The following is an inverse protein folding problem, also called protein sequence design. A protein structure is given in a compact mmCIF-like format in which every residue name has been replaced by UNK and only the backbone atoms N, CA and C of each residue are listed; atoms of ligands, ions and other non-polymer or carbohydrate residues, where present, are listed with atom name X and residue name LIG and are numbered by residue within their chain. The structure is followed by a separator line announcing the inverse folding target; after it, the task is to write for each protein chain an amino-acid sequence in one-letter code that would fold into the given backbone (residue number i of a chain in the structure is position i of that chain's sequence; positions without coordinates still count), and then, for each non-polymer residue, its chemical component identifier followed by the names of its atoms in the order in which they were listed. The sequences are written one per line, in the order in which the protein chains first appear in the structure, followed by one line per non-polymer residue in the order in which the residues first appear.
data_IF_457698957758
#
_entry.id   IF_457698957758
#
_cell.length_a   1.000
_cell.length_b   1.000
_cell.length_c   1.000
_cell.angle_alpha   90.00
_cell.angle_beta   90.00
_cell.angle_gamma   90.00
#
_symmetry.space_group_name_H-M   'P 1'
#
loop_
_entity.id
_entity.type
_entity.pdbx_description
1 polymer ?
#
# COMPACT_ATOMS: atom_id res chain seq x y z
N UNK A 1 -29.00 34.69 -61.75
CA UNK A 1 -29.76 34.62 -60.01
C UNK A 1 -28.71 34.89 -58.90
N UNK A 2 -29.15 35.55 -58.29
CA UNK A 2 -27.88 35.87 -57.22
C UNK A 2 -27.75 34.43 -56.46
N UNK A 3 -26.60 34.40 -55.42
CA UNK A 3 -25.87 33.09 -54.98
C UNK A 3 -27.26 32.86 -53.68
N UNK A 4 -27.39 34.03 -53.44
CA UNK A 4 -28.62 34.29 -52.31
C UNK A 4 -29.68 32.98 -52.62
N UNK A 5 -30.40 32.86 -53.68
CA UNK A 5 -31.88 32.68 -54.60
C UNK A 5 -31.16 30.83 -54.52
N UNK A 6 -30.16 30.37 -54.93
CA UNK A 6 -29.44 29.38 -54.81
C UNK A 6 -29.78 28.55 -54.24
N UNK A 7 -28.97 29.29 -52.99
CA UNK A 7 -29.15 28.96 -51.06
C UNK A 7 -30.77 28.79 -50.70
N UNK A 8 -31.66 29.84 -50.69
CA UNK A 8 -32.95 29.72 -50.46
C UNK A 8 -33.68 28.48 -51.04
N UNK A 9 -33.28 28.34 -52.52
CA UNK A 9 -34.00 27.09 -53.37
C UNK A 9 -33.54 25.84 -52.65
N UNK A 10 -32.28 25.54 -51.84
CA UNK A 10 -31.83 24.60 -51.62
C UNK A 10 -32.27 24.18 -50.18
N UNK A 11 -32.24 25.23 -49.58
CA UNK A 11 -33.15 25.06 -48.26
C UNK A 11 -34.29 24.11 -47.62
N UNK A 12 -34.78 23.72 -48.96
CA UNK A 12 -36.63 23.41 -49.11
C UNK A 12 -35.78 21.77 -49.67
N UNK A 13 -34.64 21.52 -49.90
CA UNK A 13 -34.24 20.02 -50.11
C UNK A 13 -34.00 19.49 -49.48
N UNK A 14 -34.13 18.45 -49.27
CA UNK A 14 -34.42 16.96 -48.45
C UNK A 14 -33.17 16.51 -48.25
N UNK A 15 -32.59 16.74 -47.12
CA UNK A 15 -31.39 15.84 -47.07
C UNK A 15 -31.42 14.51 -46.80
N UNK A 16 -30.06 13.65 -47.94
CA UNK A 16 -30.43 12.55 -47.72
C UNK A 16 -29.15 11.36 -46.44
N UNK A 17 -29.84 11.05 -46.05
CA UNK A 17 -28.89 10.38 -44.90
C UNK A 17 -28.12 9.08 -44.94
N UNK A 18 -27.08 8.54 -45.31
CA UNK A 18 -26.35 7.49 -44.93
C UNK A 18 -27.06 6.68 -44.22
N UNK A 19 -26.43 5.28 -44.55
CA UNK A 19 -27.28 4.75 -43.91
C UNK A 19 -26.18 3.22 -42.92
N UNK A 20 -26.26 3.03 -42.00
CA UNK A 20 -25.68 2.19 -40.73
C UNK A 20 -25.23 0.92 -41.52
N UNK A 21 -24.49 -0.26 -40.83
CA UNK A 21 -24.20 -1.46 -40.76
C UNK A 21 -25.03 -2.17 -40.23
N UNK A 22 -25.55 -2.99 -41.38
CA UNK A 22 -27.19 -4.10 -40.17
C UNK A 22 -26.18 -4.63 -39.29
N UNK A 23 -27.29 -4.90 -37.99
CA UNK A 23 -26.62 -5.47 -36.51
C UNK A 23 -25.75 -6.56 -36.69
N UNK A 24 -26.53 -7.91 -37.63
CA UNK A 24 -26.41 -8.97 -37.61
C UNK A 24 -24.87 -9.06 -38.49
N UNK A 25 -24.16 -8.01 -38.83
CA UNK A 25 -22.49 -7.53 -39.61
C UNK A 25 -21.96 -6.47 -38.60
N UNK A 26 -22.48 -6.04 -37.43
CA UNK A 26 -21.73 -4.92 -36.80
C UNK A 26 -20.10 -5.47 -36.31
N UNK A 27 -20.26 -6.91 -35.96
CA UNK A 27 -19.21 -7.41 -35.86
C UNK A 27 -17.67 -7.36 -37.04
N UNK A 28 -18.25 -6.75 -37.83
CA UNK A 28 -17.13 -6.48 -39.15
C UNK A 28 -17.10 -5.15 -38.96
N UNK A 29 -17.00 -4.69 -38.17
CA UNK A 29 -16.91 -2.93 -37.86
C UNK A 29 -17.74 -1.94 -39.32
N UNK A 30 -17.22 -1.00 -39.41
CA UNK A 30 -18.26 -0.25 -40.20
C UNK A 30 -18.53 -0.19 -41.87
N UNK A 31 -19.69 0.04 -42.04
CA UNK A 31 -19.71 -0.47 -43.42
C UNK A 31 -19.24 0.72 -44.43
N UNK A 32 -18.38 0.32 -45.12
CA UNK A 32 -16.94 1.38 -46.07
C UNK A 32 -18.38 1.76 -47.37
N UNK A 33 -17.90 3.70 -47.38
CA UNK A 33 -18.93 3.77 -47.90
C UNK A 33 -18.00 4.54 -49.60
N UNK A 34 -18.25 5.27 -50.03
CA UNK A 34 -17.67 5.07 -51.49
C UNK A 34 -16.78 6.60 -51.08
N UNK A 35 -16.91 7.44 -50.22
CA UNK A 35 -16.16 8.17 -49.17
C UNK A 35 -15.12 7.29 -49.07
N UNK A 36 -14.79 6.24 -47.95
CA UNK A 36 -13.78 5.59 -47.15
C UNK A 36 -13.22 4.74 -48.30
N UNK A 37 -13.77 4.49 -49.48
CA UNK A 37 -13.15 3.78 -50.63
C UNK A 37 -11.73 4.44 -51.39
N UNK A 38 -12.54 6.29 -51.54
CA UNK A 38 -11.49 6.97 -51.85
C UNK A 38 -10.15 6.86 -51.32
N UNK A 39 -10.49 7.09 -49.69
CA UNK A 39 -9.73 7.14 -49.12
C UNK A 39 -8.15 5.95 -49.24
N UNK A 40 -9.24 4.99 -49.39
CA UNK A 40 -8.38 3.57 -49.17
C UNK A 40 -7.74 3.36 -50.34
N UNK A 41 -8.63 3.49 -51.46
CA UNK A 41 -7.27 3.21 -52.91
C UNK A 41 -6.63 4.25 -53.25
N UNK A 42 -6.54 5.50 -53.20
CA UNK A 42 -5.94 6.88 -52.36
C UNK A 42 -4.19 6.22 -51.62
N UNK A 43 -4.49 5.81 -50.35
CA UNK A 43 -3.66 5.29 -49.70
C UNK A 43 -3.08 4.24 -50.49
N UNK A 44 -3.36 3.40 -50.85
CA UNK A 44 -2.93 1.87 -51.77
C UNK A 44 -2.04 2.65 -52.57
N UNK A 45 -2.31 3.37 -53.14
CA UNK A 45 -1.59 4.10 -54.75
C UNK A 45 -0.47 4.83 -54.10
N UNK A 46 -0.92 5.25 -53.46
CA UNK A 46 0.57 6.58 -52.32
C UNK A 46 1.80 5.31 -52.04
N UNK A 47 1.02 4.03 -51.63
CA UNK A 47 1.90 2.82 -50.93
C UNK A 47 2.70 2.26 -51.51
N UNK A 48 1.80 1.87 -52.91
CA UNK A 48 2.28 1.13 -54.29
C UNK A 48 3.39 2.17 -54.90
N UNK A 49 3.27 3.68 -55.38
CA UNK A 49 3.80 4.47 -55.59
C UNK A 49 5.42 4.57 -55.30
N UNK A 50 5.28 4.62 -53.85
CA UNK A 50 6.36 4.45 -52.67
C UNK A 50 7.07 3.37 -52.89
N UNK A 51 6.49 1.97 -53.25
CA UNK A 51 7.15 0.95 -52.96
C UNK A 51 8.24 0.72 -54.65
N UNK A 52 7.39 1.02 -55.66
CA UNK A 52 7.96 1.24 -56.87
C UNK A 52 9.14 1.94 -56.70
N UNK A 53 9.23 3.37 -56.53
CA UNK A 53 10.24 4.29 -55.98
C UNK A 53 11.21 3.04 -55.47
N UNK A 54 11.38 2.91 -54.16
CA UNK A 54 12.05 2.15 -53.39
C UNK A 54 12.78 0.88 -54.37
N UNK A 55 11.67 0.23 -55.08
CA UNK A 55 12.54 -0.82 -55.90
C UNK A 55 13.30 -0.18 -56.53
N UNK A 56 12.84 0.54 -57.61
CA UNK A 56 13.77 1.41 -58.41
C UNK A 56 15.10 1.92 -58.13
N UNK A 57 15.16 2.09 -56.86
CA UNK A 57 16.40 3.03 -55.98
C UNK A 57 17.24 1.90 -55.75
N UNK A 58 16.81 0.77 -55.40
CA UNK A 58 17.26 -0.76 -55.39
C UNK A 58 17.82 -1.26 -56.27
N UNK A 59 17.33 -1.15 -57.55
CA UNK A 59 17.86 -1.40 -58.74
C UNK A 59 19.11 -0.70 -59.27
N UNK A 60 18.58 0.54 -59.25
CA UNK A 60 19.96 1.64 -59.61
C UNK A 60 20.91 2.15 -58.57
N UNK A 61 21.18 0.76 -57.39
CA UNK A 61 22.17 1.23 -56.73
C UNK A 61 23.48 0.81 -57.24
N UNK A 62 24.41 1.92 -56.97
CA UNK A 62 25.31 1.84 -57.52
C UNK A 62 26.52 0.65 -55.91
N UNK A 63 27.12 -0.49 -56.17
CA UNK A 63 27.50 -1.58 -55.98
C UNK A 63 28.93 -1.04 -54.74
N UNK A 64 29.58 0.02 -55.27
CA UNK A 64 30.74 0.99 -54.83
C UNK A 64 30.65 2.03 -53.83
N UNK A 65 29.30 2.17 -53.54
CA UNK A 65 29.08 3.63 -53.60
C UNK A 65 29.35 3.70 -51.67
N UNK A 66 30.06 4.56 -51.24
CA UNK A 66 30.40 4.79 -49.83
C UNK A 66 29.96 6.02 -49.05
N UNK A 67 29.39 6.13 -47.91
CA UNK A 67 29.25 7.25 -47.28
C UNK A 67 29.52 7.16 -45.78
N UNK A 68 30.18 7.91 -45.73
CA UNK A 68 30.71 8.26 -43.86
C UNK A 68 30.33 7.14 -43.00
N UNK A 69 28.92 7.41 -42.89
CA UNK A 69 27.71 6.96 -41.86
C UNK A 69 28.18 5.50 -41.58
N UNK A 70 28.59 4.91 -42.96
CA UNK A 70 28.77 3.28 -42.98
C UNK A 70 29.84 2.98 -42.04
N UNK A 71 30.97 3.67 -41.49
CA UNK A 71 31.77 3.26 -40.24
C UNK A 71 31.56 3.29 -39.15
N UNK A 72 30.26 3.81 -39.09
CA UNK A 72 29.48 3.81 -37.48
C UNK A 72 28.47 2.75 -37.45
N UNK A 73 27.62 2.64 -38.70
CA UNK A 73 26.39 1.42 -39.25
C UNK A 73 26.55 0.59 -39.13
N UNK A 74 26.43 -0.28 -38.77
CA UNK A 74 26.33 -1.77 -39.34
C UNK A 74 25.20 -2.66 -39.93
N UNK A 75 25.27 -3.59 -40.79
CA UNK A 75 23.80 -4.02 -41.44
C UNK A 75 23.73 -5.50 -40.29
N UNK A 76 23.02 -5.59 -40.25
CA UNK A 76 22.86 -7.04 -39.20
C UNK A 76 21.34 -7.30 -39.56
N UNK A 77 21.66 -8.74 -40.38
CA UNK A 77 20.36 -9.96 -41.19
C UNK A 77 19.84 -8.53 -42.61
N UNK A 78 20.26 -7.62 -43.01
CA UNK A 78 20.04 -6.88 -44.04
C UNK A 78 19.54 -5.24 -43.50
N UNK A 79 19.27 -5.55 -42.50
CA UNK A 79 18.81 -4.00 -41.84
C UNK A 79 20.03 -3.46 -40.81
N UNK A 80 20.06 -1.81 -41.29
CA UNK A 80 20.46 -0.96 -40.51
C UNK A 80 20.33 -0.87 -39.13
N UNK A 81 21.34 -1.29 -38.18
CA UNK A 81 21.65 -1.30 -36.70
C UNK A 81 22.22 0.06 -36.32
N UNK A 82 21.58 1.22 -36.02
CA UNK A 82 22.29 2.07 -35.21
C UNK A 82 23.41 1.90 -34.03
N UNK A 83 24.53 1.42 -33.62
CA UNK A 83 24.86 1.04 -32.60
C UNK A 83 24.88 2.13 -31.73
N UNK A 84 24.15 2.39 -30.53
CA UNK A 84 24.06 2.64 -29.18
C UNK A 84 25.44 3.17 -28.58
N UNK A 85 25.82 4.64 -29.08
CA UNK A 85 27.09 4.91 -28.21
C UNK A 85 27.31 4.92 -26.65
N UNK A 86 27.57 3.36 -26.28
CA UNK A 86 28.16 3.38 -24.84
C UNK A 86 28.86 4.18 -24.68
N UNK A 87 28.92 5.04 -23.61
CA UNK A 87 30.03 5.50 -23.11
C UNK A 87 30.95 4.47 -22.02
N UNK A 88 32.18 4.70 -22.77
CA UNK A 88 33.34 3.69 -21.50
C UNK A 88 33.50 4.22 -20.73
N UNK A 89 32.96 4.04 -19.25
CA UNK A 89 33.08 4.56 -17.90
C UNK A 89 34.63 4.51 -17.77
N UNK A 90 35.38 5.20 -17.26
CA UNK A 90 36.80 4.90 -16.89
C UNK A 90 36.77 4.22 -15.89
N UNK A 91 37.65 3.28 -15.48
CA UNK A 91 37.77 2.73 -14.48
C UNK A 91 37.75 3.83 -13.18
N UNK A 92 38.64 4.59 -13.27
CA UNK A 92 38.65 5.66 -12.06
C UNK A 92 37.44 6.43 -12.08
N UNK A 93 36.64 7.18 -13.68
CA UNK A 93 35.27 7.01 -12.91
C UNK A 93 34.60 6.30 -12.12
N UNK A 94 34.40 5.14 -12.49
CA UNK A 94 33.73 3.71 -11.87
C UNK A 94 34.12 3.54 -10.32
N UNK A 95 35.63 4.13 -9.86
CA UNK A 95 36.21 4.27 -8.61
C UNK A 95 35.36 5.24 -7.39
N UNK A 96 35.22 6.57 -8.14
CA UNK A 96 34.37 7.79 -7.88
C UNK A 96 33.09 7.47 -7.83
N UNK A 97 32.50 6.86 -8.92
CA UNK A 97 30.50 6.54 -8.83
C UNK A 97 30.16 5.50 -7.52
N UNK A 98 31.33 4.62 -7.29
CA UNK A 98 30.69 3.37 -6.71
C UNK A 98 31.11 3.98 -5.25
N UNK A 99 31.91 5.13 -4.86
CA UNK A 99 32.55 5.82 -3.74
C UNK A 99 31.19 6.63 -3.22
N UNK A 100 30.66 7.45 -4.52
CA UNK A 100 29.29 8.77 -3.81
C UNK A 100 28.42 7.31 -3.69
N UNK A 101 27.90 6.37 -4.23
CA UNK A 101 26.87 5.23 -4.21
C UNK A 101 27.01 4.86 -2.52
N UNK A 102 28.40 4.52 -1.88
CA UNK A 102 28.45 4.10 -0.89
C UNK A 102 27.96 4.76 0.20
N UNK A 103 28.46 6.20 0.02
CA UNK A 103 28.39 7.36 1.05
C UNK A 103 27.04 7.58 0.93
N UNK A 104 25.84 7.59 0.10
CA UNK A 104 24.76 7.61 0.09
C UNK A 104 23.80 6.83 0.97
N UNK A 105 24.19 5.21 0.73
CA UNK A 105 23.48 4.14 1.23
C UNK A 105 24.27 4.37 2.79
N UNK A 106 25.11 4.12 2.79
CA UNK A 106 25.72 4.72 4.73
C UNK A 106 25.14 5.70 5.03
N UNK A 107 24.89 7.08 4.77
CA UNK A 107 23.94 7.70 5.08
C UNK A 107 22.45 7.33 5.28
N UNK A 108 21.73 6.55 4.37
CA UNK A 108 20.67 5.97 4.16
C UNK A 108 20.60 5.28 5.99
N UNK A 109 21.22 4.33 5.74
CA UNK A 109 21.52 3.16 6.46
C UNK A 109 21.80 4.00 7.94
N UNK A 110 22.30 4.86 8.28
CA UNK A 110 22.04 5.89 9.39
C UNK A 110 21.14 6.57 9.92
N UNK A 111 20.48 6.88 9.10
CA UNK A 111 19.21 7.42 9.15
C UNK A 111 18.17 6.42 9.33
N UNK A 112 18.15 5.35 8.86
CA UNK A 112 16.79 4.44 9.38
C UNK A 112 17.51 3.74 10.60
N UNK A 113 18.74 3.58 11.23
CA UNK A 113 18.75 2.81 11.86
C UNK A 113 18.51 3.87 13.45
N UNK A 114 18.71 5.64 13.10
CA UNK A 114 18.06 6.08 13.81
C UNK A 114 16.99 6.21 14.36
N UNK A 115 15.94 6.08 13.29
CA UNK A 115 14.62 5.93 13.27
C UNK A 115 14.31 4.72 14.10
N UNK A 116 14.99 3.57 14.19
CA UNK A 116 14.90 2.12 14.80
C UNK A 116 14.86 2.59 16.05
N UNK A 117 15.66 3.46 16.17
CA UNK A 117 16.19 3.19 17.69
C UNK A 117 15.10 4.23 18.30
N UNK A 118 14.69 5.47 17.70
CA UNK A 118 13.40 6.38 18.11
C UNK A 118 12.32 5.46 18.39
N UNK A 119 11.98 4.97 17.22
CA UNK A 119 10.82 3.96 17.53
C UNK A 119 11.33 2.46 18.76
N UNK A 120 12.15 2.11 18.72
CA UNK A 120 12.37 1.40 20.06
C UNK A 120 12.41 2.12 21.33
N UNK A 121 12.75 3.35 21.61
CA UNK A 121 12.75 3.97 22.83
C UNK A 121 11.18 4.24 22.84
N UNK A 122 10.54 4.63 21.83
CA UNK A 122 8.98 4.82 22.15
C UNK A 122 8.05 3.65 22.67
N UNK A 123 8.18 2.53 22.04
CA UNK A 123 7.35 1.18 21.94
C UNK A 123 8.35 0.10 23.35
N UNK A 124 7.24 0.13 24.15
CA UNK A 124 7.27 -0.46 25.34
C UNK A 124 7.69 -2.05 25.24
N UNK A 125 7.67 -2.54 23.67
CA UNK A 125 7.87 -3.84 23.64
C UNK A 125 7.27 -4.64 23.79
N UNK A 126 6.24 -4.60 24.99
CA UNK A 126 5.49 -5.57 25.98
C UNK A 126 5.35 -6.87 25.13
N UNK A 127 4.06 -6.95 23.94
CA UNK A 127 3.73 -7.99 23.47
C UNK A 127 4.73 -8.43 22.33
N UNK A 128 5.72 -8.21 22.05
CA UNK A 128 6.49 -9.06 20.87
C UNK A 128 7.01 -10.21 20.97
N UNK A 129 6.60 -11.32 20.15
CA UNK A 129 6.80 -12.36 19.95
C UNK A 129 8.39 -13.21 19.95
N UNK A 130 8.83 -11.81 19.73
CA UNK A 130 10.32 -12.17 19.32
C UNK A 130 11.19 -11.95 20.82
N UNK A 131 10.93 -12.24 21.75
CA UNK A 131 11.52 -11.53 23.16
C UNK A 131 11.97 -12.97 23.81
N UNK A 132 12.60 -13.27 24.46
CA UNK A 132 13.51 -14.14 24.94
C UNK A 132 12.23 -14.23 26.27
N UNK A 133 11.86 -15.93 26.18
CA UNK A 133 10.96 -16.35 27.45
C UNK A 133 12.04 -15.83 28.56
N UNK A 134 11.75 -14.68 29.52
CA UNK A 134 12.55 -15.21 30.74
C UNK A 134 11.89 -15.88 31.96
N UNK A 135 12.53 -16.96 33.02
CA UNK A 135 12.16 -17.44 33.78
C UNK A 135 12.34 -16.78 35.17
N UNK A 136 11.41 -16.62 35.79
CA UNK A 136 11.17 -16.31 37.36
C UNK A 136 11.04 -17.80 38.10
N UNK A 137 11.39 -17.64 39.05
CA UNK A 137 11.89 -18.78 39.82
C UNK A 137 11.41 -18.62 41.34
N UNK A 138 10.48 -19.08 42.11
CA UNK A 138 10.22 -19.03 43.34
C UNK A 138 10.91 -19.83 44.36
N UNK A 139 11.65 -19.23 45.67
CA UNK A 139 12.12 -20.25 46.40
C UNK A 139 11.67 -20.63 47.46
N UNK A 140 11.66 -21.56 47.94
CA UNK A 140 10.53 -22.07 49.87
C UNK A 140 11.47 -22.84 50.14
N UNK A 141 11.39 -22.45 51.63
CA UNK A 141 11.86 -23.32 52.59
C UNK A 141 11.61 -24.32 52.90
N UNK A 142 10.45 -25.04 52.83
CA UNK A 142 9.62 -26.21 53.13
C UNK A 142 9.56 -27.43 51.63
N UNK A 143 9.89 -28.07 51.35
CA UNK A 143 9.21 -29.05 50.41
C UNK A 143 7.71 -29.10 50.40
N UNK A 144 7.28 -29.34 51.67
CA UNK A 144 5.38 -28.71 51.95
C UNK A 144 5.29 -28.04 51.03
N UNK A 145 5.48 -26.80 51.37
CA UNK A 145 5.05 -25.29 50.73
C UNK A 145 5.33 -25.84 49.09
N UNK A 146 6.26 -25.92 48.38
CA UNK A 146 6.22 -26.43 47.07
C UNK A 146 5.34 -27.21 46.02
N UNK A 147 4.79 -28.14 46.76
CA UNK A 147 3.74 -28.69 46.54
C UNK A 147 2.50 -28.43 46.56
N UNK A 148 2.19 -27.87 47.28
CA UNK A 148 0.74 -27.13 47.57
C UNK A 148 0.67 -25.59 47.21
N UNK A 149 2.04 -24.93 46.20
CA UNK A 149 1.97 -23.73 45.45
C UNK A 149 1.05 -23.83 44.66
N UNK A 150 0.65 -22.35 44.83
CA UNK A 150 -0.38 -21.95 43.57
C UNK A 150 -0.27 -20.21 43.50
N UNK A 151 0.02 -19.93 41.99
CA UNK A 151 0.37 -18.52 41.73
C UNK A 151 -0.21 -17.50 41.92
N UNK A 152 -1.26 -18.20 41.65
CA UNK A 152 -2.54 -16.92 41.69
C UNK A 152 -2.79 -16.25 43.11
N UNK A 153 -2.96 -17.54 44.53
CA UNK A 153 -2.90 -17.15 45.70
C UNK A 153 -1.75 -16.50 46.37
N UNK A 154 -0.35 -16.79 45.83
CA UNK A 154 0.91 -16.51 46.43
C UNK A 154 0.81 -15.21 45.91
N UNK A 155 0.21 -14.41 44.82
CA UNK A 155 0.82 -12.86 44.14
C UNK A 155 -0.58 -12.40 44.78
N UNK A 156 -1.72 -12.90 45.26
CA UNK A 156 -2.04 -12.19 45.80
C UNK A 156 -3.21 -11.74 44.31
N UNK A 157 -3.52 -12.29 43.11
CA UNK A 157 -3.88 -11.65 42.31
C UNK A 157 -5.29 -12.79 41.65
N UNK A 158 -6.22 -12.47 40.23
CA UNK A 158 -6.60 -12.75 39.86
C UNK A 158 -6.23 -14.11 39.18
N UNK A 159 -7.02 -14.83 39.15
CA UNK A 159 -6.44 -16.52 37.86
C UNK A 159 -6.00 -15.82 36.48
N UNK A 160 -6.92 -15.11 36.14
CA UNK A 160 -7.21 -14.39 34.57
C UNK A 160 -5.59 -13.40 34.37
N UNK A 161 -5.09 -13.27 35.21
CA UNK A 161 -3.93 -11.86 35.27
C UNK A 161 -2.82 -12.71 35.52
N UNK A 162 -2.62 -14.26 35.86
CA UNK A 162 -1.53 -14.87 36.29
C UNK A 162 -0.36 -14.99 35.26
N UNK A 163 -0.90 -15.11 34.20
CA UNK A 163 -0.19 -15.29 32.79
C UNK A 163 0.06 -13.64 32.08
N UNK A 164 0.56 -12.84 32.61
CA UNK A 164 1.01 -11.55 32.19
C UNK A 164 1.63 -11.18 32.69
N UNK A 165 3.19 -10.74 32.11
CA UNK A 165 4.25 -10.37 32.70
C UNK A 165 4.54 -9.32 33.51
N UNK A 166 3.60 -7.95 32.69
CA UNK A 166 4.06 -6.57 33.54
C UNK A 166 2.60 -6.36 33.94
N UNK A 167 2.46 -5.62 34.54
CA UNK A 167 1.27 -4.32 35.89
C UNK A 167 0.14 -5.78 36.18
N UNK A 168 0.93 -6.34 37.28
CA UNK A 168 -0.32 -7.24 37.82
C UNK A 168 -1.15 -6.93 38.70
N UNK A 169 -2.03 -6.17 39.00
CA UNK A 169 -2.67 -5.76 39.94
C UNK A 169 -3.13 -6.68 41.24
N UNK A 170 -3.03 -7.01 42.54
CA UNK A 170 -3.63 -7.12 43.52
C UNK A 170 -5.30 -7.26 43.54
N UNK A 171 -5.79 -8.18 44.41
CA UNK A 171 -7.06 -8.22 44.06
C UNK A 171 -7.69 -6.80 44.96
N UNK A 172 -7.43 -6.34 46.43
CA UNK A 172 -7.18 -5.20 47.06
C UNK A 172 -6.94 -3.78 46.47
N UNK A 173 -6.11 -3.97 45.58
CA UNK A 173 -5.29 -2.73 44.61
C UNK A 173 -6.92 -2.83 43.52
N UNK A 174 -7.42 -3.75 42.82
CA UNK A 174 -8.50 -3.61 42.26
C UNK A 174 -9.94 -3.29 42.77
N UNK A 175 -10.01 -3.73 44.09
CA UNK A 175 -11.19 -3.29 44.53
C UNK A 175 -11.45 -1.60 45.10
N UNK A 176 -9.83 -1.34 45.30
CA UNK A 176 -9.46 0.42 45.90
C UNK A 176 -9.59 1.26 44.88
N UNK A 177 -8.76 0.86 43.60
CA UNK A 177 -8.69 1.81 42.56
C UNK A 177 -9.36 1.74 41.63
N UNK A 178 -9.88 3.28 40.90
CA UNK A 178 -10.67 3.29 40.06
C UNK A 178 -9.55 3.38 38.96
N UNK A 179 -10.10 2.71 37.72
CA UNK A 179 -9.21 2.40 36.09
C UNK A 179 -8.92 3.88 36.00
N UNK A 180 -7.35 4.26 35.63
CA UNK A 180 -6.80 5.28 34.91
C UNK A 180 -6.69 5.39 34.01
N UNK A 181 -7.17 5.81 32.75
CA UNK A 181 -7.31 5.27 31.23
C UNK A 181 -8.05 6.02 30.73
N UNK A 182 -7.93 6.26 29.39
CA UNK A 182 -8.82 7.39 28.51
C UNK A 182 -9.77 6.76 28.15
N UNK A 183 -11.06 7.14 29.21
CA UNK A 183 -12.23 6.61 29.29
C UNK A 183 -13.30 7.29 27.98
N UNK A 184 -13.91 6.46 27.33
CA UNK A 184 -15.03 7.15 25.97
C UNK A 184 -14.96 8.82 26.24
N UNK A 185 -15.54 9.21 27.43
CA UNK A 185 -15.69 10.60 27.94
C UNK A 185 -14.57 11.26 28.03
N UNK A 186 -13.41 11.02 28.24
CA UNK A 186 -12.26 11.96 28.16
C UNK A 186 -11.76 11.88 27.19
N UNK A 187 -11.67 11.13 25.88
CA UNK A 187 -11.52 11.17 24.86
C UNK A 187 -12.22 12.33 23.98
N UNK A 188 -14.02 11.99 24.31
CA UNK A 188 -14.89 13.13 23.32
C UNK A 188 -14.91 14.82 24.50
N UNK A 189 -14.23 14.77 25.86
CA UNK A 189 -13.84 15.73 26.19
C UNK A 189 -12.72 16.45 25.63
N UNK A 190 -11.51 15.99 25.50
CA UNK A 190 -10.36 16.04 24.81
C UNK A 190 -10.83 16.52 23.86
N UNK A 191 -11.24 15.53 22.41
CA UNK A 191 -11.89 16.39 21.49
C UNK A 191 -12.64 17.49 21.18
N UNK A 192 -13.66 17.77 22.07
CA UNK A 192 -14.11 18.67 22.02
C UNK A 192 -13.62 20.01 22.26
N UNK A 193 -12.45 19.86 23.62
CA UNK A 193 -11.73 20.86 23.83
C UNK A 193 -10.25 21.78 22.47
N UNK A 194 -10.31 20.81 21.79
CA UNK A 194 -9.40 21.25 21.16
C UNK A 194 -10.17 21.98 19.73
N UNK A 195 -10.98 21.14 19.72
CA UNK A 195 -12.30 21.62 18.56
C UNK A 195 -12.62 23.13 19.06
N UNK A 196 -12.97 23.94 20.30
CA UNK A 196 -13.33 24.92 20.85
C UNK A 196 -11.59 25.88 20.44
N UNK A 197 -10.73 24.98 21.13
CA UNK A 197 -9.62 25.83 20.76
C UNK A 197 -9.38 26.38 19.42
N UNK A 198 -9.05 25.59 18.28
CA UNK A 198 -9.33 25.74 17.09
C UNK A 198 -10.28 27.05 16.91
N UNK A 199 -11.37 26.93 17.19
CA UNK A 199 -12.20 27.68 16.89
C UNK A 199 -12.09 29.60 17.26
N UNK A 200 -11.10 29.48 18.78
CA UNK A 200 -10.92 30.58 19.42
C UNK A 200 -9.43 30.89 19.19
N UNK A 201 -8.93 30.44 18.26
CA UNK A 201 -7.49 30.90 17.34
C UNK A 201 -7.51 30.92 15.99
N UNK A 202 -8.99 31.30 15.55
CA UNK A 202 -9.06 31.79 14.25
C UNK A 202 -8.93 33.19 13.92
N UNK A 203 -7.79 34.11 13.93
CA UNK A 203 -7.91 35.47 13.82
C UNK A 203 -8.79 36.03 12.66
N UNK A 204 -9.88 36.89 13.09
CA UNK A 204 -10.62 38.05 12.62
C UNK A 204 -9.55 38.26 11.41
N UNK A 205 -10.24 37.82 10.50
CA UNK A 205 -10.37 38.34 8.88
C UNK A 205 -11.85 38.76 8.47
N UNK A 206 -11.88 39.13 8.03
CA UNK A 206 -13.37 40.25 7.36
C UNK A 206 -13.02 39.63 5.99
N UNK A 207 -14.20 39.49 5.44
CA UNK A 207 -14.61 39.84 3.95
C UNK A 207 -16.31 39.36 3.89
N UNK A 208 -16.87 39.93 2.82
CA UNK A 208 -18.19 40.70 3.38
C UNK A 208 -19.37 40.01 3.05
N UNK A 209 -20.36 40.39 3.17
CA UNK A 209 -21.69 39.92 2.43
C UNK A 209 -21.65 40.39 1.61
N UNK A 210 -22.43 39.16 0.86
CA UNK A 210 -22.37 39.25 -0.61
C UNK A 210 -23.84 38.77 -0.67
N UNK A 211 -24.99 38.84 -0.86
CA UNK A 211 -26.48 38.59 -1.17
C UNK A 211 -26.33 37.98 -2.65
N UNK A 212 -26.29 36.54 -3.20
CA UNK A 212 -26.81 36.53 -4.18
C UNK A 212 -27.96 35.22 -4.13
N UNK A 213 -28.97 35.59 -4.19
CA UNK A 213 -30.15 34.87 -4.16
C UNK A 213 -29.95 34.25 -5.32
N UNK A 214 -30.13 32.75 -5.90
CA UNK A 214 -30.89 32.08 -6.50
C UNK A 214 -31.13 30.70 -6.38
N UNK A 215 -32.25 30.63 -6.97
CA UNK A 215 -33.40 29.60 -7.56
C UNK A 215 -33.35 28.13 -6.74
N UNK A 216 -34.38 27.52 -6.74
CA UNK A 216 -34.60 26.03 -7.30
C UNK A 216 -34.84 25.80 -8.24
N UNK A 217 -33.77 24.56 -8.56
CA UNK A 217 -33.80 23.54 -9.99
C UNK A 217 -34.03 22.26 -9.77
N UNK A 218 -34.79 21.34 -10.75
CA UNK A 218 -34.92 19.86 -10.59
C UNK A 218 -33.64 19.45 -11.72
N UNK A 219 -33.18 18.68 -11.17
CA UNK A 219 -32.08 17.56 -12.05
C UNK A 219 -32.19 16.35 -11.29
N UNK A 220 -32.88 15.21 -11.86
CA UNK A 220 -32.72 13.98 -12.53
C UNK A 220 -31.45 13.01 -11.97
N UNK A 221 -32.13 11.89 -11.34
CA UNK A 221 -31.14 11.18 -11.43
C UNK A 221 -30.78 10.46 -12.78
N UNK A 222 -28.85 10.40 -12.64
CA UNK A 222 -28.83 9.30 -13.51
C UNK A 222 -27.82 8.13 -12.41
N UNK A 223 -28.06 6.94 -13.17
CA UNK A 223 -27.88 5.90 -12.62
C UNK A 223 -26.20 5.76 -13.36
N UNK A 224 -25.22 6.09 -12.26
CA UNK A 224 -24.11 5.07 -12.96
C UNK A 224 -23.80 3.63 -12.42
N UNK A 225 -24.07 2.40 -13.65
CA UNK A 225 -22.98 1.03 -13.55
C UNK A 225 -21.82 0.99 -13.46
N UNK A 226 -21.46 0.05 -12.61
CA UNK A 226 -19.95 -0.05 -12.59
C UNK A 226 -20.20 -1.65 -12.63
N UNK A 227 -19.50 -2.49 -13.80
CA UNK A 227 -19.64 -4.19 -14.34
C UNK A 227 -18.19 -4.29 -13.47
N UNK A 228 -19.07 -5.52 -12.54
CA UNK A 228 -17.76 -6.68 -12.61
C UNK A 228 -18.68 -7.79 -12.97
N UNK A 229 -17.80 -8.84 -13.24
CA UNK A 229 -18.07 -10.04 -14.36
C UNK A 229 -19.04 -11.05 -13.39
N UNK A 230 -20.36 -11.78 -13.80
CA UNK A 230 -21.35 -12.98 -13.71
C UNK A 230 -20.18 -14.34 -14.23
N UNK A 231 -20.26 -15.17 -13.23
CA UNK A 231 -20.10 -16.76 -13.66
C UNK A 231 -20.98 -17.01 -12.34
N UNK A 232 -22.09 -18.39 -12.72
CA UNK A 232 -22.72 -18.20 -11.49
C UNK A 232 -23.03 -19.78 -10.50
N UNK A 233 -24.36 -20.25 -9.79
CA UNK A 233 -24.60 -20.66 -9.35
C UNK A 233 -24.68 -21.38 -7.80
N UNK A 234 -25.36 -21.42 -6.69
CA UNK A 234 -25.98 -22.02 -5.85
C UNK A 234 -27.12 -21.29 -5.44
N UNK A 235 -27.79 -21.36 -4.81
CA UNK A 235 -29.05 -20.62 -4.37
C UNK A 235 -29.08 -21.90 -3.06
N UNK A 236 -28.40 -21.05 -1.58
CA UNK A 236 -29.31 -21.74 -0.28
C UNK A 236 -29.70 -20.59 0.50
N UNK A 237 -31.14 -20.27 0.26
CA UNK A 237 -31.87 -19.67 1.50
C UNK A 237 -31.87 -20.59 2.92
N UNK A 238 -31.30 -19.59 3.55
CA UNK A 238 -30.53 -20.21 5.46
C UNK A 238 -31.60 -19.17 5.96
N UNK A 239 -33.27 -19.02 6.10
CA UNK A 239 -33.45 -18.32 7.68
C UNK A 239 -32.69 -18.48 8.85
N UNK A 240 -32.38 -17.13 9.32
CA UNK A 240 -32.01 -17.17 11.11
C UNK A 240 -33.03 -17.88 11.60
N UNK A 241 -33.17 -19.15 12.18
CA UNK A 241 -33.81 -19.62 13.12
C UNK A 241 -33.35 -18.67 14.57
N UNK A 242 -34.67 -17.61 14.89
CA UNK A 242 -34.12 -17.30 16.33
C UNK A 242 -34.59 -18.49 17.44
N UNK A 243 -33.46 -19.15 17.91
CA UNK A 243 -33.24 -20.04 19.15
C UNK A 243 -33.60 -19.23 20.49
N UNK A 244 -35.16 -18.57 20.76
CA UNK A 244 -35.48 -18.40 22.12
C UNK A 244 -35.52 -19.79 23.45
N UNK A 245 -33.89 -19.42 23.90
CA UNK A 245 -33.73 -20.26 24.96
C UNK A 245 -34.77 -19.92 25.86
N UNK A 246 -36.19 -20.56 26.42
CA UNK A 246 -37.16 -20.36 27.16
C UNK A 246 -36.23 -21.05 28.50
N UNK A 247 -35.97 -20.39 29.37
CA UNK A 247 -35.76 -21.18 30.64
C UNK A 247 -37.31 -20.63 31.99
N UNK A 248 -37.78 -21.98 31.75
CA UNK A 248 -39.05 -22.45 32.65
C UNK A 248 -38.31 -22.44 34.12
N UNK A 249 -38.83 -21.03 34.83
CA UNK A 249 -38.72 -20.73 36.29
C UNK A 249 -40.50 -20.82 36.91
N UNK A 250 -40.51 -22.12 37.33
CA UNK A 250 -41.71 -22.35 38.29
C UNK A 250 -41.55 -21.77 39.80
N UNK A 251 -42.53 -21.01 40.48
CA UNK A 251 -42.88 -21.21 41.26
C UNK A 251 -43.88 -19.74 41.65
N UNK A 252 -45.39 -19.85 41.51
CA UNK A 252 -46.02 -19.59 42.75
C UNK A 252 -46.34 -18.16 43.48
N UNK A 253 -46.92 -17.26 43.15
CA UNK A 253 -47.55 -16.21 43.62
C UNK A 253 -47.37 -15.21 44.81
N UNK A 254 -46.97 -13.92 44.39
CA UNK A 254 -47.90 -13.07 45.28
C UNK A 254 -47.36 -11.84 44.71
N UNK A 255 -48.17 -11.05 45.05
CA UNK A 255 -48.79 -9.24 44.28
C UNK A 255 -47.22 -8.45 44.00
N UNK A 256 -47.46 -7.58 43.20
CA UNK A 256 -46.62 -6.59 42.29
C UNK A 256 -46.21 -5.33 43.13
N UNK A 257 -45.44 -4.86 42.97
CA UNK A 257 -44.18 -3.46 43.09
C UNK A 257 -42.74 -3.79 43.53
N UNK A 258 -42.62 -2.74 42.58
CA UNK A 258 -40.79 -2.83 42.37
C UNK A 258 -40.15 -3.66 41.05
N UNK A 259 -40.65 -3.62 40.09
CA UNK A 259 -39.82 -3.79 38.76
C UNK A 259 -39.60 -2.46 37.66
N UNK A 260 -38.55 -1.76 38.22
CA UNK A 260 -38.14 -0.50 37.32
C UNK A 260 -36.82 -0.16 37.33
N UNK A 261 -35.92 -0.56 38.50
CA UNK A 261 -34.26 -0.16 38.27
C UNK A 261 -33.46 -0.95 38.14
N UNK A 262 -34.07 -2.48 37.92
CA UNK A 262 -33.01 -3.53 37.40
C UNK A 262 -32.86 -3.97 35.63
N UNK A 263 -33.81 -3.70 35.15
CA UNK A 263 -33.59 -3.36 33.41
C UNK A 263 -32.94 -2.34 33.17
N UNK A 264 -32.70 -1.00 33.60
CA UNK A 264 -31.40 -0.17 33.34
C UNK A 264 -29.79 0.05 33.50
N UNK A 265 -29.93 -0.91 34.56
CA UNK A 265 -28.34 -1.20 34.79
C UNK A 265 -27.82 -2.46 33.66
N UNK A 266 -28.38 -3.47 33.29
CA UNK A 266 -28.03 -4.61 32.64
C UNK A 266 -28.03 -3.75 31.25
N UNK A 267 -28.64 -2.93 30.78
CA UNK A 267 -28.33 -2.32 28.81
C UNK A 267 -27.45 -1.56 29.14
N UNK A 268 -26.97 -0.72 30.72
CA UNK A 268 -26.09 -0.01 30.42
C UNK A 268 -24.57 -1.11 30.50
N UNK A 269 -24.54 -1.82 31.42
CA UNK A 269 -23.42 -2.77 31.79
C UNK A 269 -22.96 -3.55 30.19
N UNK A 270 -24.05 -4.20 29.48
CA UNK A 270 -23.81 -4.53 28.17
C UNK A 270 -23.38 -3.28 27.05
N UNK A 271 -24.01 -2.57 26.77
CA UNK A 271 -23.17 -0.91 26.01
C UNK A 271 -21.79 -0.43 26.27
N UNK A 272 -21.61 -0.75 27.75
CA UNK A 272 -20.09 -0.61 28.43
C UNK A 272 -19.44 -1.48 28.20
N UNK A 273 -19.99 -2.58 28.23
CA UNK A 273 -18.74 -3.79 27.83
C UNK A 273 -18.42 -4.31 26.27
N UNK A 274 -19.50 -3.74 25.41
CA UNK A 274 -19.21 -3.44 24.12
C UNK A 274 -18.17 -2.61 23.29
N UNK A 275 -18.29 -1.71 24.07
CA UNK A 275 -17.55 0.02 24.14
C UNK A 275 -15.83 -0.43 24.24
N UNK A 276 -15.94 -0.99 25.40
CA UNK A 276 -14.79 -1.67 25.96
C UNK A 276 -13.62 -2.78 25.27
N UNK A 277 -14.50 -3.44 24.63
CA UNK A 277 -13.94 -4.59 23.85
C UNK A 277 -13.66 -3.71 22.07
N UNK A 278 -14.56 -2.90 21.81
CA UNK A 278 -14.51 -2.38 20.16
C UNK A 278 -12.93 -1.54 19.80
N UNK A 279 -12.45 -1.20 21.64
CA UNK A 279 -11.45 -0.33 21.76
C UNK A 279 -10.11 -0.89 21.96
N UNK A 280 -10.77 -1.75 22.95
CA UNK A 280 -9.08 -2.64 22.86
C UNK A 280 -8.81 -3.75 21.60
N UNK A 281 -9.42 -3.73 21.01
CA UNK A 281 -9.56 -4.24 19.28
C UNK A 281 -8.87 -3.53 18.39
N UNK A 282 -8.76 -2.09 18.48
CA UNK A 282 -7.89 -0.86 17.85
C UNK A 282 -6.86 -0.63 18.06
N UNK A 283 -6.49 -0.78 20.00
CA UNK A 283 -5.25 -0.66 20.31
C UNK A 283 -4.09 -1.69 19.71
N UNK A 284 -4.95 -2.89 19.99
CA UNK A 284 -4.03 -4.15 19.50
C UNK A 284 -3.84 -4.05 18.35
N UNK A 285 -4.36 -3.62 17.08
CA UNK A 285 -4.38 -3.62 15.85
C UNK A 285 -3.14 -2.20 15.66
N UNK A 286 -3.24 -1.20 16.32
CA UNK A 286 -2.29 0.28 16.50
C UNK A 286 -1.21 -0.40 17.03
N UNK A 287 -0.84 -1.15 17.61
CA UNK A 287 0.10 -1.71 18.64
C UNK A 287 0.92 -2.61 16.97
N UNK A 288 -0.12 -3.62 16.94
CA UNK A 288 0.54 -4.31 16.04
C UNK A 288 1.18 -3.71 14.55
N UNK A 289 0.43 -2.85 14.26
CA UNK A 289 1.07 -1.77 13.31
C UNK A 289 2.44 -1.14 13.29
N UNK A 290 2.56 -0.68 14.83
CA UNK A 290 3.78 -0.58 14.88
C UNK A 290 5.15 -1.44 15.34
N UNK A 291 4.86 -2.79 15.67
CA UNK A 291 5.66 -3.48 15.66
C UNK A 291 5.79 -3.99 14.23
N UNK A 292 5.00 -4.24 12.87
CA UNK A 292 4.85 -4.41 11.47
C UNK A 292 6.30 -3.10 11.39
N UNK A 293 5.83 -1.89 11.23
CA UNK A 293 6.74 -0.41 10.94
C UNK A 293 8.19 -0.97 11.15
N UNK A 294 8.27 -1.28 12.75
CA UNK A 294 9.51 -1.68 13.23
C UNK A 294 10.22 -2.91 12.58
N UNK A 295 9.38 -3.77 12.60
CA UNK A 295 10.14 -4.98 11.62
C UNK A 295 10.57 -4.69 10.19
N UNK A 296 9.70 -4.17 9.28
CA UNK A 296 10.13 -3.53 8.23
C UNK A 296 11.49 -2.53 8.00
N UNK A 297 11.71 -1.69 8.85
CA UNK A 297 12.46 -0.96 9.12
C UNK A 297 13.95 -1.98 9.44
N UNK A 298 14.27 -2.47 10.67
CA UNK A 298 15.11 -3.63 10.89
C UNK A 298 15.43 -4.15 9.08
N UNK A 299 14.67 -4.81 8.81
CA UNK A 299 14.45 -5.58 7.05
C UNK A 299 15.36 -4.75 6.53
N UNK A 300 14.74 -3.62 6.57
CA UNK A 300 15.25 -2.50 5.52
C UNK A 300 16.47 -1.85 6.05
N UNK A 301 17.22 -1.59 7.19
CA UNK A 301 18.67 -1.45 7.70
C UNK A 301 19.40 -2.42 7.23
N UNK A 302 19.13 -3.89 7.11
CA UNK A 302 19.73 -4.83 6.72
C UNK A 302 19.67 -5.25 5.34
N UNK A 303 19.05 -4.86 4.91
CA UNK A 303 19.19 -4.86 3.19
C UNK A 303 19.79 -4.12 2.85
N UNK A 304 20.08 -2.80 3.71
CA UNK A 304 20.68 -1.25 3.26
C UNK A 304 22.39 -1.98 3.65
N UNK A 305 22.46 -2.17 4.92
CA UNK A 305 23.79 -3.48 4.85
C UNK A 305 24.62 -3.94 4.31
N UNK A 306 23.99 -5.07 3.92
CA UNK A 306 24.08 -6.17 2.71
C UNK A 306 24.46 -4.92 0.97
N UNK A 307 23.71 -4.28 0.47
CA UNK A 307 24.16 -3.23 -0.56
C UNK A 307 25.27 -2.59 -0.33
N UNK A 308 25.44 -2.07 0.81
CA UNK A 308 26.45 -1.44 1.12
C UNK A 308 27.82 -2.18 1.54
N UNK A 309 28.05 -3.07 1.88
CA UNK A 309 29.21 -4.16 1.51
C UNK A 309 29.55 -4.53 0.38
N UNK A 310 28.13 -4.88 -0.69
CA UNK A 310 28.56 -5.14 -1.81
C UNK A 310 28.76 -4.42 -2.80
N UNK A 311 28.89 -3.11 -2.55
CA UNK A 311 29.16 -1.82 -3.62
C UNK A 311 30.65 -2.21 -3.39
N UNK A 312 30.69 -1.84 -1.93
CA UNK A 312 32.48 -1.58 -1.08
C UNK A 312 33.50 -1.99 -1.66
N UNK A 313 33.01 -4.06 -1.56
CA UNK A 313 33.26 -5.03 -1.82
C UNK A 313 33.76 -4.86 -3.67
N UNK A 314 32.94 -4.58 -4.15
CA UNK A 314 33.45 -3.96 -5.64
C UNK A 314 33.88 -2.96 -6.24
N UNK A 315 34.06 -1.95 -5.52
CA UNK A 315 34.59 -0.82 -5.38
C UNK A 315 36.28 -1.33 -5.02
N UNK A 316 36.56 -2.45 -4.00
CA UNK A 316 37.95 -2.44 -3.35
C UNK A 316 38.10 -3.92 -4.58
N UNK A 317 37.33 -4.29 -5.47
CA UNK A 317 37.87 -5.47 -6.64
C UNK A 317 38.30 -4.14 -8.08
N UNK A 318 38.18 -3.45 -7.38
CA UNK A 318 38.72 -2.20 -9.09
C UNK A 318 40.46 -2.17 -8.82
N UNK A 319 40.96 -2.60 -7.37
CA UNK A 319 42.37 -2.27 -7.21
C UNK A 319 43.11 -3.32 -8.35
N UNK A 320 44.37 -3.38 -8.57
CA UNK A 320 44.62 -3.97 -9.27
C UNK A 320 45.66 -5.29 -8.31
N UNK A 321 45.56 -5.48 -7.43
CA UNK A 321 45.58 -6.80 -6.18
C UNK A 321 45.39 -7.65 -6.98
N UNK A 322 45.83 -8.78 -7.03
CA UNK A 322 46.04 -10.04 -7.23
C UNK A 322 44.65 -10.42 -6.20
N UNK A 323 43.56 -11.44 -6.55
CA UNK A 323 42.31 -12.15 -5.65
C UNK A 323 42.39 -13.09 -6.45
N UNK A 324 41.57 -14.11 -5.45
CA UNK A 324 40.73 -15.37 -5.59
C UNK A 324 39.61 -15.18 -5.26
N UNK A 325 38.71 -15.52 -5.66
CA UNK A 325 37.13 -15.17 -5.18
C UNK A 325 36.79 -16.62 -5.00
N UNK A 326 36.28 -17.11 -3.44
CA UNK A 326 36.26 -17.98 -2.71
C UNK A 326 34.77 -18.36 -2.70
N UNK A 327 33.63 -17.45 -2.42
CA UNK A 327 32.63 -17.89 -2.04
C UNK A 327 31.68 -16.69 -3.36
N UNK A 328 30.42 -16.94 -4.12
CA UNK A 328 29.74 -16.07 -4.81
C UNK A 328 29.05 -15.33 -4.55
N UNK A 329 28.41 -14.08 -4.88
CA UNK A 329 27.82 -13.11 -4.48
C UNK A 329 26.26 -13.79 -4.27
N UNK A 330 25.33 -13.28 -3.33
CA UNK A 330 24.08 -14.06 -2.95
C UNK A 330 23.23 -13.10 -2.52
N UNK A 331 21.53 -13.21 -2.64
CA UNK A 331 21.31 -12.27 -1.86
C UNK A 331 21.39 -11.67 -0.76
N UNK A 332 21.99 -12.77 0.67
CA UNK A 332 21.81 -11.64 1.56
C UNK A 332 23.55 -11.76 2.10
N UNK A 333 23.90 -12.06 1.32
CA UNK A 333 25.63 -11.68 1.69
C UNK A 333 26.26 -11.13 0.38
N UNK A 334 27.44 -10.52 0.33
CA UNK A 334 28.46 -9.97 -0.80
C UNK A 334 29.07 -11.15 -1.02
N UNK A 335 29.67 -10.94 -2.12
CA UNK A 335 30.64 -12.07 -2.14
C UNK A 335 32.19 -12.00 -1.69
N UNK A 336 33.01 -13.24 -1.34
CA UNK A 336 34.14 -13.67 -0.35
C UNK A 336 34.88 -13.60 -1.70
N UNK A 337 36.48 -13.23 -1.47
CA UNK A 337 37.76 -13.11 -1.79
C UNK A 337 38.82 -13.05 -1.01
N UNK A 338 39.66 -14.25 -1.57
CA UNK A 338 41.04 -14.00 -0.64
C UNK A 338 41.91 -13.21 -1.34
N UNK A 339 42.48 -12.22 -1.02
CA UNK A 339 43.48 -11.13 -1.39
C UNK A 339 45.21 -11.87 -0.84
N UNK A 340 45.66 -11.67 -1.93
CA UNK A 340 47.37 -12.41 -1.64
C UNK A 340 47.61 -11.40 -0.17
N UNK A 341 48.26 -12.08 0.60
CA UNK A 341 48.70 -11.93 2.01
C UNK A 341 50.27 -11.21 1.30
N UNK A 342 50.05 -9.93 1.04
CA UNK A 342 51.71 -9.14 0.85
C UNK A 342 51.45 -7.83 1.83
N UNK A 343 52.26 -7.22 2.04
CA UNK A 343 52.01 -5.93 3.06
C UNK A 343 52.03 -4.79 1.81
N UNK A 344 50.66 -3.85 1.68
CA UNK A 344 50.97 -2.70 1.08
C UNK A 344 52.04 -2.00 0.82
N UNK A 345 52.93 -1.59 0.23
CA UNK A 345 54.50 -0.30 0.73
C UNK A 345 53.62 0.55 0.31
#
# INVERSE_FOLDING_TARGET
MAAAFRKAAKSRQREHRERSQPSFRKHLGLLEKKKDYKLRADDYRKKQKYLRALRKKALEKNPDEFYYKMTRVKLQDGVHVIKETKEEVTPEQLKLMRTQDVKYIEMKRVAEAKKIERLKSELHLLDFQGKQQKKHVFFFDTKKEVEQFDIATHLRTAPELVDRVFNRPTIETLQKEKVKGVNNQTRLKLAVSLTLLRYRSSPERGFPALVHSFTLGNRDAQTAQCSSGKIPGICETRGAVLILLQVNLVSTGKSPRFHGALECGVRKMANFRVSCYVDSRQIAKERQKQYNCLTQRIEREKKLFVIAQKIQTRKDLLDKTRKVKVKKETVNSPAIYKFESRRKR
#
